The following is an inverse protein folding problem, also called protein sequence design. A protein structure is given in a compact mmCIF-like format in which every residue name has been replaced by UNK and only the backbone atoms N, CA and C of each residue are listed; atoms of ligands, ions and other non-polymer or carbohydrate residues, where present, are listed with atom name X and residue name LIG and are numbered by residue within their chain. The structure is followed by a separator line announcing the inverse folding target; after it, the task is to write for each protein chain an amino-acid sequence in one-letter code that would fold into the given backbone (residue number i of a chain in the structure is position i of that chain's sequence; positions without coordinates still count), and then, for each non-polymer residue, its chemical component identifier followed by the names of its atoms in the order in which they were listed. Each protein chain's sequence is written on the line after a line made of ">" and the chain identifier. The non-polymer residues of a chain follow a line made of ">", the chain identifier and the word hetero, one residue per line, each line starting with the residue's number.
data_IF_541638357592
#
_entry.id   IF_541638357592
#
_cell.length_a   1.000
_cell.length_b   1.000
_cell.length_c   1.000
_cell.angle_alpha   90.00
_cell.angle_beta   90.00
_cell.angle_gamma   90.00
#
_symmetry.space_group_name_H-M   'P 1'
#
loop_
_entity.id
_entity.type
_entity.pdbx_description
1 polymer ?
#
# COMPACT_ATOMS: atom_id res chain seq x y z
N UNK A 1 0.86 7.51 -9.53
CA UNK A 1 1.02 8.40 -8.23
C UNK A 1 0.87 9.76 -8.49
N UNK A 2 0.35 10.80 -7.40
CA UNK A 2 0.01 12.02 -7.58
C UNK A 2 0.33 12.81 -6.11
N UNK A 3 -0.02 13.73 -6.35
CA UNK A 3 -0.26 14.78 -4.85
C UNK A 3 -1.94 15.27 -4.99
N UNK A 4 -2.30 15.45 -3.82
CA UNK A 4 -3.33 16.09 -3.61
C UNK A 4 -3.82 17.10 -2.51
N UNK A 5 -4.36 18.20 -2.89
CA UNK A 5 -4.51 19.34 -1.89
C UNK A 5 -5.30 19.03 -0.64
N UNK A 6 -6.83 18.18 -1.09
CA UNK A 6 -7.51 17.66 -0.31
C UNK A 6 -7.40 16.04 -0.29
N UNK A 7 -7.47 15.24 0.71
CA UNK A 7 -8.18 13.86 0.92
C UNK A 7 -9.09 12.85 -0.17
N UNK A 8 -8.69 12.63 -1.17
CA UNK A 8 -8.93 12.26 -2.32
C UNK A 8 -10.16 11.06 -1.88
N UNK A 9 -10.86 10.91 -0.89
CA UNK A 9 -12.01 9.88 -0.10
C UNK A 9 -12.26 10.90 0.96
N UNK A 10 -12.31 12.15 0.79
CA UNK A 10 -12.66 12.83 1.58
C UNK A 10 -12.89 12.81 3.33
N UNK A 11 -13.71 12.93 3.90
CA UNK A 11 -13.81 12.41 5.70
C UNK A 11 -14.02 10.63 5.29
N UNK A 12 -13.98 9.83 4.66
CA UNK A 12 -14.61 8.39 4.94
C UNK A 12 -12.96 7.82 5.83
N UNK A 13 -14.05 6.97 6.78
CA UNK A 13 -13.39 6.39 7.83
C UNK A 13 -12.77 5.33 7.69
N UNK A 14 -12.32 4.81 8.20
CA UNK A 14 -12.09 3.14 8.55
C UNK A 14 -13.38 2.19 8.52
N UNK A 15 -13.82 1.03 8.32
CA UNK A 15 -14.37 0.23 8.69
C UNK A 15 -14.76 -1.00 7.25
N UNK A 16 -15.98 -1.65 7.73
CA UNK A 16 -16.24 -2.44 6.65
C UNK A 16 -17.15 -1.35 5.74
N UNK A 17 -17.24 -1.67 4.58
CA UNK A 17 -17.88 -0.07 4.03
C UNK A 17 -18.86 0.74 4.06
N UNK A 18 -18.70 1.86 4.65
CA UNK A 18 -19.66 2.60 5.17
C UNK A 18 -20.51 2.69 3.67
N UNK A 19 -22.33 2.94 4.04
CA UNK A 19 -23.14 2.97 3.34
C UNK A 19 -22.74 4.00 1.80
N UNK A 20 -21.85 4.88 1.93
CA UNK A 20 -21.65 5.34 0.67
C UNK A 20 -20.02 5.51 0.00
N UNK A 21 -20.09 4.44 -1.13
CA UNK A 21 -19.53 3.93 -1.75
C UNK A 21 -18.63 5.12 -2.38
N UNK A 22 -17.54 5.20 -2.39
CA UNK A 22 -17.10 6.88 -2.75
C UNK A 22 -15.63 6.30 -4.11
N UNK A 23 -16.13 6.72 -5.09
CA UNK A 23 -14.86 6.61 -6.25
C UNK A 23 -14.13 8.14 -5.47
N UNK A 24 -12.68 7.42 -6.08
CA UNK A 24 -11.66 8.17 -5.76
C UNK A 24 -11.67 9.39 -6.69
N UNK A 25 -11.95 10.88 -5.80
CA UNK A 25 -12.29 12.01 -6.27
C UNK A 25 -10.65 12.55 -6.79
N UNK A 26 -10.26 13.11 -8.00
CA UNK A 26 -9.27 13.22 -8.21
C UNK A 26 -9.30 14.63 -8.74
N UNK A 27 -10.00 15.75 -8.34
CA UNK A 27 -9.91 17.00 -8.72
C UNK A 27 -9.25 18.46 -8.31
N UNK A 28 -8.78 17.96 -6.68
CA UNK A 28 -7.83 18.19 -6.35
C UNK A 28 -6.29 17.81 -6.09
N UNK A 29 -5.82 16.89 -7.46
CA UNK A 29 -5.00 15.84 -7.15
C UNK A 29 -4.17 16.37 -8.94
N UNK A 30 -3.15 16.63 -8.20
CA UNK A 30 -1.77 16.72 -10.26
C UNK A 30 -0.89 15.28 -9.84
N UNK A 31 -1.38 14.98 -11.26
CA UNK A 31 -0.63 13.42 -11.54
C UNK A 31 1.12 13.83 -11.20
N UNK A 32 2.09 13.19 -10.62
CA UNK A 32 3.15 13.11 -10.61
C UNK A 32 4.23 12.14 -11.58
N UNK A 33 3.33 11.00 -11.05
CA UNK A 33 3.53 10.07 -12.16
C UNK A 33 2.81 8.84 -12.67
N UNK A 34 2.62 8.55 -14.10
CA UNK A 34 1.54 7.76 -14.78
C UNK A 34 2.83 6.48 -15.49
N UNK A 35 2.01 5.29 -15.54
CA UNK A 35 2.02 4.38 -16.35
C UNK A 35 0.86 3.37 -17.04
N UNK A 36 0.09 3.29 -17.22
CA UNK A 36 -1.33 2.76 -17.60
C UNK A 36 -1.26 1.27 -17.60
N UNK A 37 -0.13 1.03 -18.18
CA UNK A 37 0.10 -0.40 -18.49
C UNK A 37 0.70 -0.77 -17.23
N UNK A 38 0.27 -0.14 -15.90
CA UNK A 38 1.95 -0.49 -14.78
C UNK A 38 2.83 -1.45 -15.22
N UNK A 39 3.06 -1.87 -14.04
CA UNK A 39 4.85 -2.42 -14.12
C UNK A 39 4.95 -3.01 -12.43
N UNK A 40 5.71 -4.53 -12.60
CA UNK A 40 6.38 -5.29 -11.21
C UNK A 40 7.93 -4.82 -11.42
N UNK A 41 8.06 -4.16 -10.25
CA UNK A 41 9.32 -4.06 -9.51
C UNK A 41 9.50 -4.97 -8.44
N UNK A 42 11.41 -5.59 -8.31
CA UNK A 42 11.48 -6.58 -7.55
C UNK A 42 12.09 -5.14 -6.27
N UNK A 43 11.53 -4.71 -5.51
CA UNK A 43 11.96 -3.78 -4.60
C UNK A 43 13.53 -4.38 -3.47
N UNK A 44 13.56 -5.55 -3.57
CA UNK A 44 14.36 -6.20 -2.69
C UNK A 44 15.52 -6.17 -3.34
N UNK A 45 15.88 -6.28 -4.51
CA UNK A 45 17.04 -6.21 -5.37
C UNK A 45 17.46 -4.60 -5.43
N UNK A 46 17.02 -3.45 -4.71
CA UNK A 46 17.37 -2.33 -4.57
C UNK A 46 17.27 -1.56 -3.22
N UNK A 47 16.94 -2.28 -2.36
CA UNK A 47 17.58 -1.91 -0.81
C UNK A 47 18.35 -1.17 -0.70
N UNK A 48 18.49 -0.50 -0.08
CA UNK A 48 19.51 1.09 -0.02
C UNK A 48 20.21 1.86 -1.48
N UNK A 49 19.07 1.56 -2.28
CA UNK A 49 19.35 1.72 -4.04
C UNK A 49 18.22 2.78 -4.16
N UNK A 50 18.70 3.41 -5.91
CA UNK A 50 17.03 3.52 -6.06
C UNK A 50 16.52 2.92 -7.71
N UNK A 51 15.21 2.73 -7.84
CA UNK A 51 14.48 2.13 -9.14
C UNK A 51 14.10 3.18 -10.04
N UNK A 52 14.47 3.20 -11.13
CA UNK A 52 13.69 4.36 -11.92
C UNK A 52 12.54 3.49 -12.32
N UNK A 53 11.31 4.20 -12.61
CA UNK A 53 9.93 3.75 -12.63
C UNK A 53 9.68 3.66 -14.14
N UNK A 54 9.06 2.58 -14.86
CA UNK A 54 8.93 2.67 -15.66
C UNK A 54 7.16 3.44 -15.89
N UNK A 55 7.24 4.57 -16.97
CA UNK A 55 6.32 5.16 -17.19
C UNK A 55 6.88 7.07 -17.15
N UNK A 56 5.67 7.92 -17.42
CA UNK A 56 5.81 9.07 -17.81
C UNK A 56 6.25 9.93 -16.59
N UNK A 57 7.08 10.68 -15.92
CA UNK A 57 7.08 11.81 -14.92
C UNK A 57 6.60 12.69 -15.48
N UNK A 58 5.67 13.26 -14.44
CA UNK A 58 5.21 14.74 -14.95
C UNK A 58 5.09 15.71 -13.58
N UNK A 59 6.06 17.20 -13.41
CA UNK A 59 6.10 17.90 -12.13
C UNK A 59 4.08 18.37 -11.91
N UNK A 60 3.74 17.97 -10.92
CA UNK A 60 2.98 18.61 -10.49
C UNK A 60 2.52 20.19 -10.89
N UNK A 61 1.63 20.22 -10.68
CA UNK A 61 0.89 21.89 -10.25
C UNK A 61 1.24 22.70 -9.12
N UNK A 62 1.70 24.06 -9.33
CA UNK A 62 1.72 24.92 -8.40
C UNK A 62 0.79 24.79 -6.95
N UNK A 63 1.29 24.19 -5.85
CA UNK A 63 0.39 24.49 -4.97
C UNK A 63 0.57 23.76 -3.84
N UNK A 64 -0.18 23.37 -2.57
CA UNK A 64 0.67 23.02 -1.53
C UNK A 64 -0.27 22.13 -1.13
N UNK A 65 0.77 20.40 -1.26
CA UNK A 65 -0.08 19.68 -1.11
C UNK A 65 0.49 18.62 0.11
N UNK A 66 -1.56 18.38 0.80
CA UNK A 66 -1.01 17.09 2.32
C UNK A 66 -1.13 15.96 1.64
N UNK A 67 -1.67 15.01 0.96
CA UNK A 67 -2.27 14.14 0.31
C UNK A 67 -1.71 13.23 -0.54
N UNK A 68 -0.38 12.97 -0.71
CA UNK A 68 0.35 11.92 -1.64
C UNK A 68 -0.44 10.84 -1.99
N UNK A 69 -0.66 10.39 -3.40
CA UNK A 69 -1.29 9.26 -3.67
C UNK A 69 -0.25 8.40 -4.39
N UNK A 70 -0.62 7.10 -4.08
CA UNK A 70 -0.25 5.68 -5.09
C UNK A 70 -1.30 4.57 -5.38
N UNK A 71 -1.47 4.74 -6.57
CA UNK A 71 -2.45 3.26 -6.82
C UNK A 71 -1.47 2.03 -7.66
N UNK A 72 -1.78 0.94 -6.60
CA UNK A 72 -0.77 -0.07 -7.06
C UNK A 72 -1.93 -1.09 -7.16
N UNK A 73 -1.31 -2.33 -7.91
CA UNK A 73 -2.49 -4.04 -8.18
C UNK A 73 -2.34 -4.18 -6.45
N UNK A 74 -3.56 -5.04 -6.72
CA UNK A 74 -4.02 -5.80 -5.39
C UNK A 74 -3.13 -6.96 -4.78
N UNK A 75 -2.11 -7.16 -6.01
CA UNK A 75 -1.32 -8.67 -5.57
C UNK A 75 0.06 -7.59 -6.07
N UNK A 76 0.50 -8.79 -4.28
CA UNK A 76 2.15 -8.65 -4.20
C UNK A 76 2.77 -9.57 -3.91
N UNK A 77 3.88 -9.80 -4.89
CA UNK A 77 5.15 -11.08 -4.50
C UNK A 77 5.61 -11.47 -3.11
N UNK A 78 5.40 -12.01 -2.55
CA UNK A 78 5.90 -11.96 -0.78
C UNK A 78 7.11 -13.09 -1.66
N UNK A 79 8.21 -13.17 -0.24
CA UNK A 79 8.90 -14.17 0.03
C UNK A 79 9.92 -13.67 1.25
N UNK A 80 9.57 -14.55 2.52
CA UNK A 80 10.18 -13.75 3.93
C UNK A 80 11.16 -15.11 4.14
N UNK A 81 12.03 -14.16 4.60
CA UNK A 81 12.41 -15.60 5.86
C UNK A 81 12.79 -14.43 7.27
N UNK A 82 12.05 -15.07 8.50
CA UNK A 82 12.41 -14.35 10.03
C UNK A 82 12.63 -15.04 11.03
N UNK A 83 13.08 -14.55 11.97
CA UNK A 83 13.25 -15.58 12.79
C UNK A 83 12.22 -15.11 13.91
N UNK A 84 11.71 -16.26 14.45
CA UNK A 84 10.74 -16.11 15.32
C UNK A 84 11.00 -16.01 17.00
N UNK A 85 10.07 -15.94 17.83
CA UNK A 85 10.43 -15.95 19.47
C UNK A 85 10.67 -17.24 19.95
N UNK A 86 10.50 -18.38 19.27
CA UNK A 86 10.70 -19.40 19.40
C UNK A 86 12.12 -20.17 18.97
N UNK A 87 13.06 -18.84 18.26
CA UNK A 87 13.80 -19.13 18.19
C UNK A 87 14.36 -20.24 16.45
N UNK A 88 13.33 -20.53 15.86
CA UNK A 88 13.13 -20.95 14.86
C UNK A 88 13.20 -20.01 14.08
N UNK A 89 13.71 -20.12 12.44
CA UNK A 89 13.59 -19.60 11.34
C UNK A 89 12.65 -19.94 10.17
N UNK A 90 11.43 -19.27 9.87
CA UNK A 90 10.20 -19.33 8.86
C UNK A 90 10.80 -19.45 7.79
N UNK A 91 10.43 -19.58 6.82
CA UNK A 91 10.18 -19.22 5.15
C UNK A 91 9.03 -19.10 4.67
N UNK A 92 8.70 -18.34 3.92
CA UNK A 92 7.02 -18.60 3.01
C UNK A 92 7.77 -20.41 2.20
N UNK A 93 6.21 -20.94 2.72
CA UNK A 93 6.42 -22.47 1.86
C UNK A 93 5.51 -21.87 0.33
N UNK A 94 4.94 -20.79 -0.31
CA UNK A 94 4.52 -20.61 -1.17
C UNK A 94 3.47 -20.78 -1.67
N UNK A 95 2.49 -20.68 -0.40
CA UNK A 95 1.02 -20.26 -0.18
C UNK A 95 0.25 -19.69 0.88
N UNK A 96 1.43 -18.96 1.06
CA UNK A 96 0.96 -17.66 2.58
C UNK A 96 1.22 -18.40 3.70
N UNK A 97 1.62 -19.69 3.80
CA UNK A 97 2.02 -20.13 4.44
C UNK A 97 3.83 -20.66 5.36
N UNK A 98 4.26 -20.45 6.21
CA UNK A 98 5.18 -20.94 6.60
C UNK A 98 5.74 -22.19 6.76
N UNK A 99 7.54 -22.22 6.59
CA UNK A 99 8.01 -23.39 6.71
C UNK A 99 9.29 -23.34 7.23
N UNK A 100 9.52 -24.62 8.25
CA UNK A 100 11.24 -24.64 8.18
C UNK A 100 12.44 -24.84 7.38
N UNK A 101 12.03 -25.40 6.28
CA UNK A 101 12.99 -25.34 4.81
C UNK A 101 13.29 -24.63 4.35
N UNK A 102 14.85 -23.98 4.24
CA UNK A 102 15.42 -22.87 2.98
C UNK A 102 15.34 -23.72 1.82
N UNK A 103 15.29 -23.27 1.04
CA UNK A 103 15.22 -21.54 0.82
C UNK A 103 13.14 -21.49 0.70
N UNK A 104 13.21 -20.11 0.86
CA UNK A 104 11.58 -19.72 1.20
C UNK A 104 11.22 -19.86 -0.39
N UNK A 105 9.56 -19.61 -0.43
CA UNK A 105 9.41 -19.70 -2.09
C UNK A 105 8.31 -18.27 -2.74
N UNK A 106 8.69 -17.93 -3.05
CA UNK A 106 7.76 -16.47 -3.63
C UNK A 106 5.96 -17.13 -3.92
N UNK A 107 5.33 -16.37 -3.20
CA UNK A 107 3.86 -16.64 -3.59
C UNK A 107 3.15 -15.07 -4.19
N UNK A 108 2.12 -15.00 -4.61
CA UNK A 108 1.29 -14.50 -5.05
C UNK A 108 0.35 -13.81 -4.02
N UNK A 109 0.20 -12.99 -3.01
CA UNK A 109 -0.23 -12.22 -1.58
C UNK A 109 -1.49 -11.44 -2.47
N UNK A 110 -2.85 -11.96 -2.51
CA UNK A 110 -3.66 -10.87 -3.05
C UNK A 110 -4.42 -10.25 -1.72
N UNK A 111 -4.47 -8.97 -1.76
CA UNK A 111 -4.88 -8.36 -0.61
C UNK A 111 -6.29 -7.80 -0.96
N UNK A 112 -7.46 -8.77 -0.79
CA UNK A 112 -8.61 -8.27 -0.98
C UNK A 112 -9.44 -7.92 0.56
N UNK A 113 -8.69 -7.91 1.02
CA UNK A 113 -9.63 -7.70 2.38
C UNK A 113 -8.74 -7.05 3.46
N UNK A 114 -9.07 -6.14 4.44
CA UNK A 114 -8.25 -5.64 5.85
C UNK A 114 -8.45 -6.47 6.88
N UNK A 115 -10.06 -6.41 7.05
CA UNK A 115 -10.30 -7.46 8.39
C UNK A 115 -11.73 -8.49 8.23
N UNK A 116 -11.69 -9.22 8.76
CA UNK A 116 -12.29 -10.61 8.48
C UNK A 116 -14.23 -10.00 9.05
N UNK A 117 -14.79 -11.30 8.85
CA UNK A 117 -16.08 -10.43 8.71
C UNK A 117 -17.17 -9.91 8.19
N UNK A 118 -16.62 -9.18 7.42
CA UNK A 118 -16.81 -8.01 6.04
C UNK A 118 -16.98 -7.63 5.19
N UNK A 119 -17.57 -6.90 4.08
CA UNK A 119 -15.82 -6.17 3.36
C UNK A 119 -15.30 -5.28 3.92
N UNK A 120 -14.29 -5.00 4.77
CA UNK A 120 -13.38 -3.87 4.77
C UNK A 120 -12.75 -3.63 3.71
N UNK A 121 -13.30 -2.92 2.90
CA UNK A 121 -12.05 -1.77 2.16
C UNK A 121 -11.53 -0.59 2.42
N UNK A 122 -11.15 -0.72 3.86
CA UNK A 122 -10.36 0.63 4.07
C UNK A 122 -9.76 0.45 5.66
N UNK A 123 -8.32 0.97 5.86
CA UNK A 123 -7.62 0.69 6.86
C UNK A 123 -7.14 2.15 7.03
N UNK A 124 -7.73 3.06 7.54
CA UNK A 124 -6.80 4.60 8.12
C UNK A 124 -5.91 4.67 9.67
N UNK A 125 -5.17 5.66 8.97
CA UNK A 125 -4.24 6.03 9.89
C UNK A 125 -3.06 5.21 10.63
N UNK A 126 -2.51 4.30 9.87
CA UNK A 126 -0.93 3.45 9.81
C UNK A 126 0.22 4.78 10.04
N UNK A 127 0.83 4.60 10.98
CA UNK A 127 1.99 5.90 11.59
C UNK A 127 2.89 5.35 10.65
N UNK A 128 3.48 6.51 9.79
CA UNK A 128 4.48 6.57 9.29
C UNK A 128 5.67 7.75 9.55
N UNK A 129 6.45 7.83 9.55
CA UNK A 129 7.59 9.07 9.88
C UNK A 129 7.58 10.41 9.16
N UNK A 130 6.23 10.60 8.43
CA UNK A 130 5.59 11.77 7.71
C UNK A 130 4.53 12.14 7.93
N UNK A 131 3.90 11.18 8.76
CA UNK A 131 2.21 11.14 9.07
C UNK A 131 1.63 9.67 9.12
N UNK A 132 0.66 9.84 8.96
CA UNK A 132 -0.43 8.50 8.54
C UNK A 132 -0.52 8.35 7.04
N UNK A 133 -0.56 6.78 7.08
CA UNK A 133 -0.96 6.29 5.65
C UNK A 133 -2.75 5.78 5.70
N UNK A 134 -3.14 5.50 4.89
CA UNK A 134 -4.83 5.13 4.64
C UNK A 134 -4.84 4.63 3.22
N UNK A 135 -4.99 3.07 3.12
CA UNK A 135 -5.52 1.91 2.47
C UNK A 135 -6.64 1.63 2.23
N UNK A 136 -6.70 1.94 1.08
CA UNK A 136 -8.07 1.82 -0.02
C UNK A 136 -8.51 0.31 -0.65
N UNK A 137 -9.41 -0.31 -0.77
CA UNK A 137 -8.99 -1.10 -1.80
C UNK A 137 -10.27 -0.91 -2.03
N UNK A 138 -9.82 -0.87 -4.02
CA UNK A 138 -11.09 -0.38 -5.01
C UNK A 138 -11.20 -1.44 -6.38
N UNK A 139 -12.03 -1.00 -7.16
CA UNK A 139 -12.17 -1.40 -8.53
C UNK A 139 -11.12 -0.84 -9.48
N UNK A 140 -11.27 -1.33 -10.52
CA UNK A 140 -10.20 -0.61 -11.67
C UNK A 140 -11.02 0.71 -11.81
N UNK A 141 -12.42 1.35 -11.58
CA UNK A 141 -12.56 2.85 -11.81
C UNK A 141 -12.59 3.36 -10.56
N UNK A 142 -11.48 3.04 -9.39
CA UNK A 142 -11.05 3.09 -8.59
C UNK A 142 -12.49 3.60 -7.58
N UNK A 143 -13.09 2.70 -7.45
CA UNK A 143 -14.66 3.00 -6.47
C UNK A 143 -14.20 2.21 -5.07
N UNK A 144 -14.25 2.45 -4.72
CA UNK A 144 -14.10 1.61 -2.94
C UNK A 144 -14.93 0.96 -2.77
N UNK A 145 -14.86 -0.53 -2.00
CA UNK A 145 -15.86 -1.66 -1.88
C UNK A 145 -16.34 -1.70 -0.99
N UNK A 146 -17.66 -2.05 -0.68
CA UNK A 146 -18.37 -2.30 -0.03
C UNK A 146 -19.04 -3.66 0.95
N UNK A 147 -19.98 -3.30 1.74
CA UNK A 147 -20.49 -4.35 2.71
C UNK A 147 -21.39 -5.58 1.73
N UNK A 148 -21.91 -4.60 0.11
CA UNK A 148 -22.34 -5.89 -0.57
C UNK A 148 -21.95 -6.37 -1.97
N UNK A 149 -20.28 -5.84 -1.57
CA UNK A 149 -19.48 -6.44 -2.34
C UNK A 149 -18.58 -7.39 -1.73
N UNK A 150 -19.13 -8.39 -0.64
CA UNK A 150 -18.33 -9.46 0.40
C UNK A 150 -18.79 -11.32 0.02
N UNK A 151 -18.14 -11.95 0.13
CA UNK A 151 -18.48 -12.86 -0.20
C UNK A 151 -17.03 -14.05 0.17
N UNK A 152 -17.40 -15.44 0.14
CA UNK A 152 -16.30 -16.42 0.74
C UNK A 152 -15.74 -15.69 1.82
N UNK A 153 -16.11 -14.78 2.56
CA UNK A 153 -14.92 -13.90 3.59
C UNK A 153 -14.17 -12.80 3.51
N UNK A 154 -14.76 -12.12 1.96
CA UNK A 154 -13.48 -11.84 1.45
C UNK A 154 -14.11 -10.49 0.37
N UNK A 155 -13.68 -9.46 0.48
CA UNK A 155 -14.35 -8.44 -0.39
C UNK A 155 -14.20 -8.91 -2.32
N UNK A 156 -15.10 -9.11 -2.98
CA UNK A 156 -15.02 -9.42 -4.34
C UNK A 156 -14.98 -8.14 -5.01
N UNK A 157 -14.64 -8.27 -6.12
CA UNK A 157 -13.78 -7.48 -7.03
C UNK A 157 -12.90 -6.14 -6.84
N UNK A 158 -12.24 -6.46 -6.00
CA UNK A 158 -11.22 -5.69 -5.61
C UNK A 158 -9.54 -5.96 -6.84
N UNK A 159 -9.40 -5.00 -6.94
CA UNK A 159 -8.28 -4.72 -8.47
C UNK A 159 -7.32 -3.86 -8.15
N UNK A 160 -7.54 -3.08 -6.74
CA UNK A 160 -6.48 -1.84 -6.64
C UNK A 160 -6.55 -2.17 -5.21
N UNK A 161 -5.34 -1.27 -4.97
CA UNK A 161 -5.24 -0.81 -3.31
C UNK A 161 -4.39 0.42 -4.10
N UNK A 162 -5.18 1.78 -3.31
CA UNK A 162 -4.66 3.46 -3.31
C UNK A 162 -4.09 3.51 -1.38
N UNK A 163 -2.85 4.18 -2.06
CA UNK A 163 -2.19 4.17 -0.27
C UNK A 163 -2.44 6.02 -0.58
N UNK A 164 -2.98 6.47 0.75
CA UNK A 164 -3.07 7.87 0.48
C UNK A 164 -2.33 8.29 2.23
N UNK A 165 -0.98 9.38 2.03
CA UNK A 165 -0.45 9.53 2.74
C UNK A 165 -1.03 11.19 3.51
N UNK A 166 -1.31 11.09 4.51
CA UNK A 166 -2.12 12.45 5.44
C UNK A 166 -0.69 12.92 5.86
N UNK A 167 -0.02 13.49 5.11
CA UNK A 167 1.32 14.53 5.72
C UNK A 167 1.40 14.95 6.91
N UNK A 168 2.39 14.88 7.85
CA UNK A 168 1.91 16.10 9.36
C UNK A 168 2.02 17.50 8.82
N UNK A 169 3.40 17.50 7.68
CA UNK A 169 3.80 19.08 7.13
C UNK A 169 3.24 18.81 6.08
N UNK A 170 2.53 19.49 5.52
CA UNK A 170 2.03 19.74 4.15
C UNK A 170 3.83 20.19 3.05
N UNK A 171 3.68 20.37 1.42
CA UNK A 171 4.81 20.92 1.04
C UNK A 171 4.47 21.46 0.06
N UNK A 172 5.10 22.40 -0.83
CA UNK A 172 4.61 22.97 -1.47
C UNK A 172 5.22 23.02 -3.20
N UNK A 173 4.72 23.29 -3.76
CA UNK A 173 5.03 22.83 -5.51
C UNK A 173 4.90 24.38 -5.99
N UNK A 174 6.61 24.91 -6.48
CA UNK A 174 6.84 26.24 -6.92
C UNK A 174 7.30 26.28 -7.80
N UNK A 175 7.21 27.46 -8.63
CA UNK A 175 8.05 27.49 -10.42
C UNK A 175 9.75 26.80 -9.81
N UNK A 176 10.08 26.75 -9.06
CA UNK A 176 11.51 26.65 -8.42
C UNK A 176 11.72 25.30 -8.24
N UNK A 177 10.64 24.47 -7.79
CA UNK A 177 10.60 22.93 -7.59
C UNK A 177 11.14 22.30 -8.70
N UNK A 178 12.43 21.80 -8.36
CA UNK A 178 12.95 20.98 -10.07
C UNK A 178 13.19 19.56 -9.29
N UNK A 179 12.33 18.92 -8.17
CA UNK A 179 12.85 17.77 -7.96
C UNK A 179 11.62 17.20 -7.25
N UNK A 180 11.03 16.29 -7.06
CA UNK A 180 10.09 15.34 -6.30
C UNK A 180 10.48 13.85 -6.48
N UNK A 181 10.96 13.38 -5.21
CA UNK A 181 11.20 11.97 -4.77
C UNK A 181 10.61 11.24 -3.86
N UNK A 182 9.77 10.31 -4.29
CA UNK A 182 9.32 9.23 -3.05
C UNK A 182 10.36 8.40 -2.99
N UNK A 183 10.36 8.43 -1.30
CA UNK A 183 11.41 6.74 -1.16
C UNK A 183 10.42 5.90 -0.09
N UNK A 184 10.39 4.63 -0.65
CA UNK A 184 9.60 3.40 -0.41
C UNK A 184 10.43 3.09 1.16
N UNK A 185 9.87 3.12 2.60
CA UNK A 185 10.49 2.69 3.42
C UNK A 185 9.79 1.01 3.41
N UNK A 186 11.02 0.17 3.22
CA UNK A 186 10.55 -1.29 3.01
C UNK A 186 11.57 -2.46 4.49
N UNK A 187 12.40 -1.75 4.39
CA UNK A 187 12.88 -1.80 6.23
C UNK A 187 11.98 -2.10 7.59
N UNK A 188 11.74 -3.00 8.16
CA UNK A 188 10.87 -3.49 9.61
C UNK A 188 9.11 -3.19 8.90
N UNK A 189 8.87 -2.86 8.11
CA UNK A 189 7.79 -2.57 7.37
C UNK A 189 7.09 -3.65 6.91
N UNK A 190 7.68 -4.40 5.85
CA UNK A 190 6.96 -5.39 4.69
C UNK A 190 6.42 -6.15 4.84
N UNK A 191 6.27 -6.73 5.65
CA UNK A 191 5.45 -8.80 5.61
C UNK A 191 4.59 -8.36 6.96
N UNK A 192 3.36 -8.82 6.52
CA UNK A 192 2.35 -9.47 7.95
C UNK A 192 2.70 -10.82 8.01
N UNK A 193 2.96 -11.24 9.58
CA UNK A 193 3.13 -12.83 10.22
C UNK A 193 1.89 -13.08 11.10
N UNK A 194 1.35 -14.13 11.29
CA UNK A 194 0.92 -14.18 12.57
C UNK A 194 1.47 -15.44 13.18
N UNK A 195 1.51 -15.39 14.28
CA UNK A 195 2.17 -16.00 15.17
C UNK A 195 1.60 -16.67 15.92
N UNK A 196 1.42 -17.85 16.23
CA UNK A 196 0.57 -18.78 17.59
C UNK A 196 0.94 -18.51 18.93
N UNK A 197 0.54 -19.07 20.20
CA UNK A 197 1.07 -18.61 20.96
C UNK A 197 2.40 -19.51 21.40
N UNK A 198 2.78 -20.38 20.86
CA UNK A 198 4.26 -20.94 20.70
C UNK A 198 5.37 -20.16 20.08
N UNK A 199 4.82 -19.09 19.44
CA UNK A 199 6.14 -18.35 18.40
C UNK A 199 6.49 -19.05 17.23
N UNK A 200 4.92 -19.92 16.72
CA UNK A 200 5.21 -20.47 15.46
C UNK A 200 4.31 -20.01 14.11
N UNK A 201 5.37 -19.32 13.34
CA UNK A 201 5.19 -18.56 12.75
C UNK A 201 3.95 -20.00 11.74
N UNK A 202 2.78 -18.94 11.14
CA UNK A 202 1.54 -19.80 10.98
C UNK A 202 1.50 -19.45 9.69
N UNK A 203 1.38 -18.16 8.96
CA UNK A 203 0.66 -17.38 8.00
C UNK A 203 1.89 -15.79 7.45
N UNK A 204 2.25 -16.06 6.68
CA UNK A 204 3.24 -14.94 5.71
C UNK A 204 2.57 -14.19 4.87
N UNK A 205 2.27 -13.20 5.01
CA UNK A 205 1.85 -11.99 3.81
C UNK A 205 2.85 -10.86 3.57
N UNK A 206 1.88 -9.96 2.85
CA UNK A 206 1.85 -8.56 2.34
C UNK A 206 1.74 -7.43 3.52
N UNK A 207 3.07 -6.84 4.33
CA UNK A 207 2.47 -5.94 4.92
C UNK A 207 2.02 -4.49 4.83
N UNK A 208 2.49 -3.59 5.62
CA UNK A 208 1.78 -2.43 5.08
C UNK A 208 2.98 -1.67 4.55
N UNK A 209 2.92 -1.24 3.70
CA UNK A 209 4.51 -0.42 2.62
C UNK A 209 4.39 1.25 3.47
N UNK A 210 5.51 1.54 3.76
CA UNK A 210 5.77 2.97 4.51
C UNK A 210 6.79 3.65 3.11
N UNK A 211 6.50 5.23 3.85
CA UNK A 211 7.69 5.70 2.59
C UNK A 211 7.82 7.27 3.27
N UNK A 212 8.57 7.81 2.48
CA UNK A 212 8.98 9.59 2.84
C UNK A 212 8.72 10.61 1.21
N UNK A 213 8.97 11.62 1.63
CA UNK A 213 9.07 12.44 0.67
C UNK A 213 10.38 13.60 0.81
N UNK A 214 11.30 13.89 -0.52
CA UNK A 214 11.85 14.84 -0.32
C UNK A 214 11.26 15.77 -1.52
N UNK A 215 11.64 17.12 -1.53
CA UNK A 215 10.84 17.85 -2.19
C UNK A 215 12.17 19.17 -2.40
N UNK A 216 12.79 18.87 -3.79
CA UNK A 216 13.85 20.10 -3.60
C UNK A 216 13.46 20.72 -4.91
#
# INVERSE_FOLDING_TARGET
>A
MGLCTEHPFGTNTAGAGGSTVTTMDKSTCSPAFTNTAGFTYDIATVINGSADLVGTSTRPANGTYGFPYIILGNTFTVNTAVTSTDSNVYYSDGSGGATTVSPGTDFADQLTNFFGGSCYSGYIGATIPIGTIDGFLTDNALVRRDSADFSSGECTGVTRMVGVINLTSPFSITTETTKLQFNFIVTDYGVELDVNGSGVVTDMGSGPFSGSFVVE
#
